data_IF_860148167003
#
_entry.id   IF_860148167003
#
_cell.length_a   1.000
_cell.length_b   1.000
_cell.length_c   1.000
_cell.angle_alpha   90.00
_cell.angle_beta   90.00
_cell.angle_gamma   90.00
#
_symmetry.space_group_name_H-M   'P 1'
#
loop_
_entity.id
_entity.type
_entity.pdbx_description
1 polymer ?
#
# COMPACT_ATOMS: atom_id res chain seq x y z
N UNK A 1 -30.85 9.19 13.55
CA UNK A 1 -28.98 8.89 13.31
C UNK A 1 -28.22 8.44 12.13
N UNK A 2 -27.59 9.76 11.80
CA UNK A 2 -26.90 9.69 10.60
C UNK A 2 -26.15 8.33 10.14
N UNK A 3 -26.30 7.16 9.69
CA UNK A 3 -25.81 6.46 9.39
C UNK A 3 -24.35 6.19 8.86
N UNK A 4 -23.14 5.98 9.18
CA UNK A 4 -21.46 6.22 8.88
C UNK A 4 -21.80 5.17 7.20
N UNK A 5 -21.86 6.30 6.22
CA UNK A 5 -21.80 6.16 5.14
C UNK A 5 -20.69 4.89 4.93
N UNK A 6 -21.27 3.73 4.36
CA UNK A 6 -20.14 2.50 4.04
C UNK A 6 -19.26 3.23 2.54
N UNK A 7 -17.94 3.27 3.43
CA UNK A 7 -16.92 3.75 2.81
C UNK A 7 -16.94 3.20 1.34
N UNK A 8 -17.13 3.91 0.36
CA UNK A 8 -16.48 3.41 -0.91
C UNK A 8 -15.48 2.01 -0.69
N UNK A 9 -15.73 1.05 -1.44
CA UNK A 9 -14.25 0.18 -2.26
C UNK A 9 -13.21 0.77 -2.42
N UNK A 10 -11.79 0.70 -2.12
CA UNK A 10 -10.17 1.44 -2.49
C UNK A 10 -10.34 1.58 -3.62
N UNK A 11 -10.86 0.76 -4.82
CA UNK A 11 -10.35 0.66 -5.80
C UNK A 11 -11.46 1.61 -6.61
N UNK A 12 -12.78 1.60 -6.26
CA UNK A 12 -13.79 2.84 -6.11
C UNK A 12 -13.40 4.08 -6.20
N UNK A 13 -12.91 4.26 -4.96
CA UNK A 13 -12.61 5.54 -4.67
C UNK A 13 -11.19 6.06 -4.94
N UNK A 14 -10.21 5.16 -5.61
CA UNK A 14 -8.84 5.47 -6.17
C UNK A 14 -9.03 5.82 -7.43
N UNK A 15 -10.02 4.96 -8.29
CA UNK A 15 -10.38 5.06 -9.86
C UNK A 15 -11.22 6.35 -10.12
N UNK A 16 -11.98 7.06 -9.40
CA UNK A 16 -12.90 8.22 -9.07
C UNK A 16 -11.86 9.10 -8.76
N UNK A 17 -10.94 9.03 -8.16
CA UNK A 17 -9.89 10.34 -7.84
C UNK A 17 -9.09 10.15 -9.00
N UNK A 18 -8.99 9.37 -9.62
CA UNK A 18 -7.54 9.37 -10.73
C UNK A 18 -8.51 9.86 -12.20
N UNK A 19 -9.56 9.68 -12.43
CA UNK A 19 -10.62 9.71 -13.29
C UNK A 19 -10.41 11.45 -13.09
N UNK A 20 -10.98 11.59 -11.89
CA UNK A 20 -10.83 13.41 -11.86
C UNK A 20 -9.57 14.19 -12.17
N UNK A 21 -8.68 13.58 -12.21
CA UNK A 21 -7.10 14.17 -12.40
C UNK A 21 -6.73 14.34 -10.48
N UNK A 22 -7.21 13.47 -9.71
CA UNK A 22 -6.29 14.06 -8.35
C UNK A 22 -5.41 12.83 -8.11
N UNK A 23 -4.64 12.49 -9.20
CA UNK A 23 -3.58 11.32 -9.14
C UNK A 23 -2.71 11.14 -8.02
N UNK A 24 -2.35 12.13 -7.20
CA UNK A 24 -2.03 11.85 -5.81
C UNK A 24 -3.11 11.23 -5.09
N UNK A 25 -4.22 11.54 -4.79
CA UNK A 25 -4.36 11.07 -3.56
C UNK A 25 -4.92 9.89 -4.22
N UNK A 26 -5.67 9.06 -5.40
CA UNK A 26 -5.88 8.19 -6.00
C UNK A 26 -4.44 7.07 -5.71
N UNK A 27 -3.17 7.61 -5.60
CA UNK A 27 -1.88 6.78 -5.44
C UNK A 27 -2.38 6.94 -3.69
N UNK A 28 -2.73 7.58 -3.10
CA UNK A 28 -2.37 7.42 -1.61
C UNK A 28 -3.51 6.80 -1.24
N UNK A 29 -4.63 6.48 -1.59
CA UNK A 29 -5.83 5.25 -1.44
C UNK A 29 -5.29 3.88 -1.53
N UNK A 30 -4.49 3.98 -2.96
CA UNK A 30 -4.26 2.65 -3.04
C UNK A 30 -2.73 2.14 -1.98
N UNK A 31 -2.02 2.90 -1.86
CA UNK A 31 -0.87 2.98 -1.06
C UNK A 31 -1.05 2.53 0.65
N UNK A 32 -2.28 3.52 0.85
CA UNK A 32 -2.57 3.19 2.38
C UNK A 32 -3.39 1.91 2.43
N UNK A 33 -3.94 1.55 1.64
CA UNK A 33 -5.07 -0.21 1.45
C UNK A 33 -4.22 -1.15 1.67
N UNK A 34 -2.66 -1.05 0.68
CA UNK A 34 -1.89 -2.28 0.47
C UNK A 34 -1.30 -2.02 1.58
N UNK A 35 -0.74 -0.84 2.42
CA UNK A 35 -0.48 -0.94 3.73
C UNK A 35 -0.65 -1.63 4.96
N UNK A 36 -2.20 -1.20 4.99
CA UNK A 36 -2.79 -2.32 6.03
C UNK A 36 -2.97 -3.55 5.90
N UNK A 37 -3.11 -4.56 4.46
CA UNK A 37 -3.32 -5.26 4.22
C UNK A 37 -2.25 -6.00 4.34
N UNK A 38 -1.18 -5.75 4.31
CA UNK A 38 0.28 -6.37 4.47
C UNK A 38 0.88 -5.89 5.40
N UNK A 39 0.16 -5.72 6.63
CA UNK A 39 0.49 -5.83 8.24
C UNK A 39 -0.27 -6.63 8.97
N UNK A 40 -1.70 -6.42 8.23
CA UNK A 40 -2.60 -7.48 8.37
C UNK A 40 -1.87 -9.09 8.23
N UNK A 41 -1.33 -8.83 7.12
CA UNK A 41 -0.97 -10.48 6.85
C UNK A 41 0.33 -10.89 7.60
N UNK A 42 0.96 -9.86 7.93
CA UNK A 42 2.12 -10.10 8.56
C UNK A 42 1.92 -10.24 9.55
N UNK A 43 0.68 -9.97 10.41
CA UNK A 43 0.25 -10.03 11.74
C UNK A 43 -0.29 -11.38 11.95
N UNK A 44 -1.17 -11.83 10.73
CA UNK A 44 -1.64 -12.70 10.81
C UNK A 44 -0.50 -14.50 10.33
N UNK A 45 0.70 -13.98 9.93
CA UNK A 45 1.73 -14.87 9.57
C UNK A 45 2.55 -14.69 11.00
N UNK A 46 2.15 -14.03 11.69
CA UNK A 46 2.71 -14.07 13.54
C UNK A 46 2.04 -15.17 14.38
N UNK A 47 0.79 -14.82 14.24
CA UNK A 47 0.19 -15.64 15.03
C UNK A 47 -0.57 -17.06 14.37
N UNK A 48 -0.59 -17.53 13.78
CA UNK A 48 -1.11 -18.32 12.81
C UNK A 48 0.43 -19.26 12.67
N UNK A 49 1.35 -18.89 11.95
CA UNK A 49 2.95 -19.80 11.88
C UNK A 49 3.78 -19.80 12.81
N UNK A 50 3.95 -18.36 14.06
CA UNK A 50 4.42 -18.60 15.05
C UNK A 50 3.98 -18.63 16.58
N UNK A 51 2.90 -18.99 16.83
CA UNK A 51 2.17 -19.00 18.20
C UNK A 51 2.14 -17.78 18.50
N UNK A 52 2.66 -16.53 17.84
CA UNK A 52 2.47 -15.48 18.58
C UNK A 52 1.23 -14.69 19.04
N UNK A 53 1.21 -13.85 20.33
CA UNK A 53 -0.10 -13.59 20.80
C UNK A 53 -0.27 -12.20 19.69
N UNK A 54 -2.01 -12.33 19.52
CA UNK A 54 -2.00 -11.13 18.81
C UNK A 54 -2.11 -9.80 19.02
N UNK A 55 -2.29 -9.31 20.10
CA UNK A 55 -1.97 -8.06 20.54
C UNK A 55 -0.67 -7.85 20.57
N UNK A 56 0.07 -8.18 20.98
CA UNK A 56 1.57 -8.01 20.75
C UNK A 56 2.08 -8.30 18.85
N UNK A 57 1.44 -8.74 18.18
CA UNK A 57 2.09 -8.93 16.82
C UNK A 57 1.36 -7.68 16.65
N UNK A 58 0.27 -7.39 16.80
CA UNK A 58 -0.06 -6.41 16.17
C UNK A 58 0.39 -4.75 15.83
N UNK A 59 0.33 -4.42 17.35
CA UNK A 59 1.06 -3.09 17.34
C UNK A 59 2.16 -3.02 16.99
N UNK A 60 3.31 -4.34 16.77
CA UNK A 60 4.40 -4.39 16.38
C UNK A 60 4.38 -3.81 14.73
N UNK A 61 3.71 -4.36 14.21
CA UNK A 61 3.33 -4.33 13.06
C UNK A 61 2.64 -3.25 12.46
N UNK A 62 1.76 -3.05 12.94
CA UNK A 62 1.18 -1.29 13.01
C UNK A 62 2.25 -0.26 12.67
N UNK A 63 3.29 -0.59 13.20
CA UNK A 63 4.00 0.79 13.50
C UNK A 63 5.38 0.07 12.42
N UNK A 64 5.07 -0.68 11.58
CA UNK A 64 6.39 -1.09 10.14
C UNK A 64 5.69 -0.64 9.54
N UNK A 65 6.07 1.06 8.27
CA UNK A 65 6.06 1.53 7.52
C UNK A 65 6.05 0.13 5.85
N UNK A 66 4.80 0.63 5.04
CA UNK A 66 4.94 -0.77 4.41
C UNK A 66 6.32 -1.03 3.49
N UNK A 67 6.89 -0.73 3.38
CA UNK A 67 8.17 -1.29 2.82
C UNK A 67 9.30 -1.86 3.57
N UNK A 68 8.98 -1.74 5.25
CA UNK A 68 9.28 -2.76 6.46
C UNK A 68 8.86 -4.13 5.79
N UNK A 69 7.15 -3.85 6.00
CA UNK A 69 6.80 -5.00 5.89
C UNK A 69 6.85 -5.89 4.92
N UNK A 70 6.95 -5.09 3.74
CA UNK A 70 7.29 -5.99 2.24
C UNK A 70 8.83 -6.52 2.59
N UNK A 71 9.67 -5.95 3.59
CA UNK A 71 10.66 -6.63 3.22
C UNK A 71 10.65 -7.91 3.98
N UNK A 72 9.94 -8.11 4.99
CA UNK A 72 9.43 -8.66 5.95
C UNK A 72 8.65 -10.32 5.53
N UNK A 73 7.69 -9.64 4.88
CA UNK A 73 7.22 -10.74 3.86
C UNK A 73 7.46 -11.65 2.81
N UNK A 74 8.25 -10.71 2.00
CA UNK A 74 9.40 -11.55 0.86
C UNK A 74 10.72 -12.55 2.14
N UNK A 75 10.95 -12.10 3.33
CA UNK A 75 12.29 -12.80 3.86
C UNK A 75 11.65 -13.52 3.98
N UNK A 76 10.36 -13.43 4.79
CA UNK A 76 9.23 -15.30 5.17
C UNK A 76 8.89 -15.67 4.13
N UNK A 77 8.83 -15.20 3.03
CA UNK A 77 8.68 -16.20 1.39
C UNK A 77 7.18 -16.08 1.47
N UNK A 78 6.33 -14.78 2.07
CA UNK A 78 4.79 -14.46 1.64
C UNK A 78 4.13 -14.18 0.52
N UNK A 79 4.82 -13.60 -0.02
CA UNK A 79 5.31 -12.89 -1.47
C UNK A 79 6.52 -12.91 -2.41
N UNK A 80 6.48 -13.26 -3.24
CA UNK A 80 7.23 -13.39 -4.03
C UNK A 80 8.02 -12.65 -4.86
N UNK A 81 9.53 -12.58 -5.53
CA UNK A 81 10.15 -11.15 -5.72
C UNK A 81 9.68 -9.92 -6.96
N UNK A 82 8.82 -11.03 -7.56
CA UNK A 82 7.86 -10.00 -8.51
C UNK A 82 6.86 -8.96 -7.71
N UNK A 83 6.38 -9.74 -6.83
CA UNK A 83 5.06 -9.17 -5.98
C UNK A 83 5.88 -7.69 -5.21
N UNK A 84 6.93 -8.09 -4.51
CA UNK A 84 7.80 -7.51 -3.69
C UNK A 84 7.94 -5.97 -4.71
N UNK A 85 8.84 -6.49 -5.99
CA UNK A 85 8.94 -5.23 -6.83
C UNK A 85 8.13 -4.49 -7.34
N UNK A 86 7.18 -4.80 -7.48
CA UNK A 86 5.75 -4.71 -7.77
C UNK A 86 5.40 -3.44 -6.25
N UNK A 87 5.04 -4.05 -5.66
CA UNK A 87 4.57 -3.28 -4.60
C UNK A 87 5.57 -2.11 -4.21
N UNK A 88 6.75 -2.52 -3.87
CA UNK A 88 7.61 -1.57 -3.55
C UNK A 88 7.93 -0.06 -4.69
N UNK A 89 7.55 -0.50 -6.24
CA UNK A 89 7.17 0.61 -7.13
C UNK A 89 6.16 1.99 -6.40
N UNK A 90 4.92 1.27 -6.12
CA UNK A 90 4.26 2.11 -5.43
C UNK A 90 4.74 2.69 -4.18
N UNK A 91 5.39 2.67 -3.31
CA UNK A 91 6.14 2.87 -2.20
C UNK A 91 7.54 3.96 -2.64
N UNK A 92 7.78 3.67 -3.35
CA UNK A 92 8.68 4.44 -4.53
C UNK A 92 7.78 5.88 -5.41
N UNK A 93 7.19 5.43 -5.53
CA UNK A 93 6.25 6.81 -6.71
C UNK A 93 6.07 7.86 -5.41
N UNK A 94 4.99 6.80 -4.21
CA UNK A 94 4.58 7.66 -3.12
C UNK A 94 5.80 8.46 -2.34
N UNK A 95 7.01 8.11 -2.20
CA UNK A 95 8.11 8.68 -1.67
C UNK A 95 8.23 10.26 -2.72
N UNK A 96 8.41 9.64 -3.65
CA UNK A 96 8.51 10.92 -5.00
C UNK A 96 7.85 11.87 -4.53
N UNK A 97 6.58 11.56 -4.68
CA UNK A 97 5.61 12.42 -4.52
C UNK A 97 6.15 13.16 -3.06
N UNK A 98 5.70 12.71 -2.21
CA UNK A 98 5.78 13.44 -0.62
C UNK A 98 7.13 13.99 -0.77
N UNK A 99 8.66 13.42 -1.45
CA UNK A 99 9.41 15.06 -1.47
C UNK A 99 9.50 15.87 -2.51
N UNK A 100 8.35 15.45 -3.27
CA UNK A 100 8.10 17.05 -3.81
C UNK A 100 7.20 17.70 -3.62
N UNK A 101 6.24 17.46 -1.80
CA UNK A 101 5.72 18.45 -1.70
C UNK A 101 6.42 19.28 -0.90
N UNK A 102 7.45 18.89 -0.30
CA UNK A 102 8.55 19.11 0.76
C UNK A 102 9.99 19.86 0.12
N UNK A 103 10.00 20.25 -1.08
CA UNK A 103 10.85 20.65 -1.92
C UNK A 103 10.76 22.56 -1.28
N UNK A 104 12.28 22.79 -0.80
CA UNK A 104 12.53 24.24 -0.52
C UNK A 104 12.50 24.95 -1.80
N UNK A 105 12.02 26.27 -1.48
CA UNK A 105 11.96 27.51 -2.19
C UNK A 105 13.49 27.90 -3.36
N UNK A 106 14.72 27.12 -2.93
CA UNK A 106 15.60 27.50 -3.88
C UNK A 106 15.69 26.51 -4.96
N UNK A 107 15.26 25.52 -4.86
CA UNK A 107 15.00 24.23 -6.09
C UNK A 107 14.30 25.33 -7.14
N UNK A 108 15.41 25.81 -8.32
CA UNK A 108 14.47 26.60 -8.87
C UNK A 108 13.98 25.99 -10.47
N UNK A 109 14.23 24.19 -10.46
CA UNK A 109 12.94 23.62 -11.52
C UNK A 109 12.71 22.87 -10.81
N UNK A 110 11.10 22.86 -11.33
CA UNK A 110 10.18 22.20 -10.90
C UNK A 110 9.52 20.70 -12.15
N UNK A 111 9.97 19.65 -12.00
CA UNK A 111 9.61 19.04 -13.50
C UNK A 111 8.83 17.74 -12.23
N UNK A 112 7.58 17.99 -12.09
CA UNK A 112 6.46 16.92 -11.19
C UNK A 112 6.76 15.64 -11.66
N UNK A 113 6.38 14.56 -10.92
CA UNK A 113 6.45 13.41 -11.59
C UNK A 113 5.55 13.14 -12.77
N UNK A 114 6.41 12.39 -13.69
CA UNK A 114 5.43 12.48 -15.11
C UNK A 114 4.42 11.84 -15.08
N UNK A 115 3.31 12.29 -15.57
CA UNK A 115 1.80 11.14 -15.94
C UNK A 115 2.50 10.05 -16.13
N UNK A 116 3.06 9.15 -16.90
CA UNK A 116 3.00 8.14 -17.17
C UNK A 116 3.93 7.21 -16.35
N UNK A 117 4.46 7.59 -15.27
CA UNK A 117 5.00 6.83 -14.21
C UNK A 117 3.33 6.65 -13.04
N UNK A 118 2.73 7.93 -12.85
CA UNK A 118 1.22 7.53 -12.65
C UNK A 118 0.51 6.95 -12.99
N UNK A 119 0.55 6.68 -14.25
CA UNK A 119 -0.52 5.56 -15.24
C UNK A 119 -0.06 4.05 -15.04
N UNK A 120 1.27 4.05 -15.07
CA UNK A 120 2.26 2.79 -14.91
C UNK A 120 1.67 1.88 -13.74
N UNK A 121 1.76 3.10 -12.82
CA UNK A 121 1.75 2.42 -11.07
C UNK A 121 0.31 2.07 -10.92
N UNK A 122 -0.62 3.16 -11.11
CA UNK A 122 -2.05 2.97 -10.53
C UNK A 122 -2.33 1.76 -11.31
N UNK A 123 -2.76 1.63 -12.77
CA UNK A 123 -3.52 0.21 -13.13
C UNK A 123 -2.70 -0.81 -12.66
N UNK A 124 -1.12 -0.99 -12.51
CA UNK A 124 -0.92 -2.00 -12.28
C UNK A 124 -1.04 -2.63 -10.68
N UNK A 125 -1.55 -1.36 -9.62
CA UNK A 125 -1.63 -1.90 -8.44
C UNK A 125 -3.20 -2.39 -8.09
N UNK A 126 -4.20 -1.54 -9.12
CA UNK A 126 -5.34 -1.56 -9.24
C UNK A 126 -5.82 -3.24 -9.48
N UNK A 127 -4.70 -3.60 -10.45
CA UNK A 127 -5.01 -5.12 -10.61
C UNK A 127 -4.64 -5.93 -9.81
N UNK A 128 -3.23 -5.52 -8.66
CA UNK A 128 -3.08 -6.41 -7.64
C UNK A 128 -3.76 -6.56 -5.91
N UNK A 129 -4.62 -5.44 -6.15
CA UNK A 129 -5.03 -4.68 -4.67
C UNK A 129 -5.47 -5.64 -3.61
N UNK A 130 -6.04 -6.81 -3.94
CA UNK A 130 -7.07 -7.60 -3.37
C UNK A 130 -5.47 -8.80 -3.15
N UNK A 131 -4.39 -9.09 -3.75
CA UNK A 131 -3.32 -10.38 -3.55
C UNK A 131 -3.20 -10.48 -1.88
N UNK A 132 -2.85 -9.21 -1.63
CA UNK A 132 -3.01 -9.45 0.34
C UNK A 132 -3.70 -10.13 0.75
N UNK A 133 -5.19 -9.19 0.38
CA UNK A 133 -6.18 -9.69 1.11
C UNK A 133 -5.95 -11.65 0.74
N UNK A 134 -6.45 -11.76 -0.31
CA UNK A 134 -6.59 -13.15 -0.27
C UNK A 134 -5.68 -14.32 0.26
N UNK A 135 -3.99 -13.97 0.48
CA UNK A 135 -3.27 -14.11 1.03
C UNK A 135 -3.52 -14.59 2.65
N UNK A 136 -4.00 -13.31 3.47
CA UNK A 136 -4.65 -13.26 4.26
C UNK A 136 -5.62 -14.44 4.56
N UNK A 137 -6.96 -14.52 4.06
CA UNK A 137 -7.29 -15.88 3.77
C UNK A 137 -6.71 -17.27 3.74
N UNK A 138 -5.66 -17.14 2.98
CA UNK A 138 -4.95 -18.43 2.84
C UNK A 138 -4.37 -18.78 3.87
N UNK A 139 -3.63 -18.16 4.63
CA UNK A 139 -3.38 -18.07 5.94
C UNK A 139 -3.59 -18.48 7.28
N UNK A 140 -5.37 -18.54 7.00
CA UNK A 140 -6.65 -18.70 8.22
C UNK A 140 -7.50 -20.02 7.52
N UNK A 141 -7.29 -19.94 6.49
CA UNK A 141 -8.29 -21.60 5.74
C UNK A 141 -7.80 -22.57 5.79
#
# INVERSE_FOLDING_TARGET
>A
MEYIKQKEMPDIEAEKAYEQGFYIEAIQILHGFMENQAQSLLTLVGCVHFDSKQDEVYDLSDTLGFNAVLKVLFILNQISKEQFDKFNKLNSLRNKIVHQLYKEPYDKIYEGVPKHEYDHVFHGMLEELYVLTRKCEEVVG
#
